data_IF_919672835640
#
_entry.id   IF_919672835640
#
_cell.length_a   1.000
_cell.length_b   1.000
_cell.length_c   1.000
_cell.angle_alpha   90.00
_cell.angle_beta   90.00
_cell.angle_gamma   90.00
#
_symmetry.space_group_name_H-M   'P 1'
#
loop_
_entity.id
_entity.type
_entity.pdbx_description
1 polymer ?
#
# COMPACT_ATOMS: atom_id res chain seq x y z
N UNK A 1 -5.12 11.98 -8.24
CA UNK A 1 -5.14 11.08 -9.11
C UNK A 1 -5.90 10.19 -8.97
N UNK A 2 -5.97 8.99 -9.57
CA UNK A 2 -6.94 7.81 -9.41
C UNK A 2 -6.26 6.69 -8.69
N UNK A 3 -4.87 6.89 -8.81
CA UNK A 3 -4.36 6.28 -7.09
C UNK A 3 -4.19 6.76 -5.47
N UNK A 4 -4.26 8.31 -5.65
CA UNK A 4 -4.71 8.97 -3.73
C UNK A 4 -5.80 8.10 -3.60
N UNK A 5 -6.86 7.55 -3.48
CA UNK A 5 -7.98 6.96 -2.72
C UNK A 5 -7.03 6.12 -1.94
N UNK A 6 -6.54 4.82 -2.79
CA UNK A 6 -5.92 3.73 -2.32
C UNK A 6 -4.66 4.34 -0.89
N UNK A 7 -3.45 5.14 -1.72
CA UNK A 7 -2.89 5.51 -0.71
C UNK A 7 -3.15 6.33 0.82
N UNK A 8 -4.37 7.57 0.65
CA UNK A 8 -4.77 7.26 2.02
C UNK A 8 -5.47 6.19 3.13
N UNK A 9 -6.44 4.77 2.66
CA UNK A 9 -6.42 3.37 2.92
C UNK A 9 -5.41 3.25 3.11
N UNK A 10 -4.38 2.83 2.43
CA UNK A 10 -3.26 2.16 2.70
C UNK A 10 -3.01 3.18 4.33
N UNK A 11 -2.89 4.19 3.94
CA UNK A 11 -1.79 4.78 5.34
C UNK A 11 -2.63 4.78 6.81
N UNK A 12 -4.20 4.78 6.24
CA UNK A 12 -5.10 4.52 7.46
C UNK A 12 -5.27 2.96 8.27
N UNK A 13 -4.90 2.26 7.47
CA UNK A 13 -4.43 0.96 7.75
C UNK A 13 -2.61 0.83 8.73
N UNK A 14 -1.73 1.58 8.38
CA UNK A 14 -0.30 2.06 9.02
C UNK A 14 0.27 1.42 7.83
N UNK A 15 0.01 1.64 6.84
CA UNK A 15 0.89 1.17 4.98
C UNK A 15 1.09 2.81 4.62
N UNK A 16 2.58 3.17 4.78
CA UNK A 16 3.22 4.05 3.80
C UNK A 16 3.47 3.56 2.84
N UNK A 17 3.04 4.38 1.42
CA UNK A 17 3.24 4.04 0.13
C UNK A 17 3.01 5.28 -0.33
N UNK A 18 3.72 6.05 -1.35
CA UNK A 18 4.43 6.60 -2.58
C UNK A 18 3.82 6.56 -3.61
N UNK A 19 3.23 7.62 -4.40
CA UNK A 19 3.12 7.64 -5.97
C UNK A 19 3.74 7.79 -6.74
N UNK A 20 3.59 7.29 -7.77
CA UNK A 20 4.59 6.55 -9.08
C UNK A 20 3.91 6.95 -10.28
N UNK A 21 2.65 7.96 -10.17
CA UNK A 21 2.18 8.04 -11.58
C UNK A 21 0.50 8.11 -11.07
N UNK A 22 -0.42 8.49 -12.29
CA UNK A 22 -1.63 8.68 -11.85
C UNK A 22 -2.84 7.09 -11.39
N UNK A 23 -1.67 6.10 -11.54
CA UNK A 23 -1.98 4.86 -11.04
C UNK A 23 -1.20 4.02 -10.63
N UNK A 24 -0.65 4.11 -10.68
CA UNK A 24 0.86 3.65 -9.84
C UNK A 24 1.10 4.31 -8.36
N UNK A 25 1.09 3.23 -7.55
CA UNK A 25 1.90 3.47 -6.19
C UNK A 25 3.04 2.82 -6.09
N UNK A 26 4.16 3.11 -5.14
CA UNK A 26 5.58 2.60 -4.71
C UNK A 26 5.32 2.15 -3.44
N UNK A 27 5.84 1.12 -3.35
CA UNK A 27 6.45 0.21 -2.22
C UNK A 27 7.34 0.68 -1.59
N UNK A 28 8.18 1.21 -0.44
CA UNK A 28 9.59 0.99 -0.54
C UNK A 28 9.52 0.46 1.03
N UNK A 29 9.60 -0.51 1.01
CA UNK A 29 10.02 -1.35 2.63
C UNK A 29 11.50 -1.28 2.75
N UNK A 30 12.40 -1.41 3.85
CA UNK A 30 13.47 -1.30 4.24
C UNK A 30 14.40 -3.19 4.31
N UNK A 31 15.45 -3.06 3.19
CA UNK A 31 15.98 -4.43 3.51
C UNK A 31 15.51 -5.40 4.28
N UNK A 32 15.90 -5.03 5.24
CA UNK A 32 15.89 -5.91 6.68
C UNK A 32 14.06 -5.70 7.04
N UNK A 33 13.23 -6.03 6.25
CA UNK A 33 11.54 -6.60 7.09
C UNK A 33 11.64 -7.47 7.09
N UNK A 34 10.72 -7.91 7.66
CA UNK A 34 10.13 -9.19 8.75
C UNK A 34 9.20 -9.76 7.64
N UNK A 35 9.01 -11.03 7.67
CA UNK A 35 7.93 -11.94 6.87
C UNK A 35 6.91 -11.63 7.23
N UNK A 36 6.68 -11.61 8.82
CA UNK A 36 5.42 -10.63 9.69
C UNK A 36 4.75 -9.66 9.17
N UNK A 37 5.80 -8.67 8.77
CA UNK A 37 5.13 -7.29 8.49
C UNK A 37 5.57 -7.33 7.24
N UNK A 38 5.64 -7.81 6.54
CA UNK A 38 5.62 -8.14 4.57
C UNK A 38 4.13 -8.85 4.23
N UNK A 39 3.74 -9.70 5.43
CA UNK A 39 2.27 -10.62 5.24
C UNK A 39 1.26 -9.21 5.66
N UNK A 40 1.42 -8.37 6.76
CA UNK A 40 0.77 -7.77 6.77
C UNK A 40 0.40 -6.51 5.80
N UNK A 41 1.28 -5.88 5.01
CA UNK A 41 1.84 -4.96 3.86
C UNK A 41 0.82 -6.08 2.75
N UNK A 42 1.01 -7.04 2.54
CA UNK A 42 0.56 -7.92 1.09
C UNK A 42 -1.27 -7.69 1.80
N UNK A 43 -1.67 -8.26 2.76
CA UNK A 43 -2.80 -8.01 2.74
C UNK A 43 -3.50 -6.78 3.02
N UNK A 44 -2.77 -5.65 3.47
CA UNK A 44 -3.82 -4.41 3.32
C UNK A 44 -3.93 -4.44 2.05
N UNK A 45 -2.53 -4.33 1.39
CA UNK A 45 -2.85 -4.03 -0.11
C UNK A 45 -3.84 -4.62 -0.60
N UNK A 46 -3.96 -6.08 -0.96
CA UNK A 46 -4.73 -6.51 -1.23
C UNK A 46 -6.17 -6.28 -0.83
N UNK A 47 -6.15 -6.02 0.54
CA UNK A 47 -8.00 -5.94 0.80
C UNK A 47 -8.34 -4.02 0.35
N UNK A 48 -7.55 -3.25 0.46
CA UNK A 48 -7.85 -2.13 -0.59
C UNK A 48 -7.91 -1.86 -1.55
N UNK A 49 -7.11 -2.43 -2.42
CA UNK A 49 -7.17 -2.99 -3.70
C UNK A 49 -8.59 -3.40 -3.98
N UNK A 50 -9.17 -4.65 -3.98
CA UNK A 50 -10.17 -5.23 -3.92
C UNK A 50 -11.48 -4.37 -3.66
N UNK A 51 -11.29 -3.66 -2.89
CA UNK A 51 -12.49 -2.52 -2.29
C UNK A 51 -12.27 -1.66 -2.94
N UNK A 52 -11.81 -0.69 -3.77
CA UNK A 52 -11.32 0.47 -4.68
C UNK A 52 -11.67 -0.11 -6.20
N UNK A 53 -11.28 -1.23 -6.51
CA UNK A 53 -12.54 -1.75 -7.80
C UNK A 53 -13.56 -2.20 -8.00
#
# INVERSE_FOLDING_TARGET
>A
SKVTPVLQALQARGVLALPAGNTVLRLLPPLVISEEDLACVQHAVLEVLRSNL
#
